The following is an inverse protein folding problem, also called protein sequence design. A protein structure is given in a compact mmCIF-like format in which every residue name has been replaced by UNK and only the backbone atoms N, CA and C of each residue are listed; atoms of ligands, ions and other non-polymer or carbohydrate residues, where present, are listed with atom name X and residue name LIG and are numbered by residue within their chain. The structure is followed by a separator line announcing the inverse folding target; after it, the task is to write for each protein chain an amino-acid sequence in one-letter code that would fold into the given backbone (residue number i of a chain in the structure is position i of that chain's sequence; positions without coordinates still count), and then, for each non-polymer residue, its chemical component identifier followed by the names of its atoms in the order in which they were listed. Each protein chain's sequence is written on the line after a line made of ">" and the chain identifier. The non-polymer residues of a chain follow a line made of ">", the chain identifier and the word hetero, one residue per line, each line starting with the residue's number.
data_IF_372794106959
#
_entry.id   IF_372794106959
#
_cell.length_a   1.000
_cell.length_b   1.000
_cell.length_c   1.000
_cell.angle_alpha   90.00
_cell.angle_beta   90.00
_cell.angle_gamma   90.00
#
_symmetry.space_group_name_H-M   'P 1'
#
loop_
_entity.id
_entity.type
_entity.pdbx_description
1 polymer ?
#
# COMPACT_ATOMS: atom_id res chain seq x y z
N UNK A 1 7.89 2.40 22.96
CA UNK A 1 8.12 2.87 21.83
C UNK A 1 8.68 4.25 22.55
N UNK A 2 9.83 4.69 21.75
CA UNK A 2 10.57 5.82 21.58
C UNK A 2 9.83 7.18 21.17
N UNK A 3 9.60 8.26 21.70
CA UNK A 3 8.92 9.65 20.99
C UNK A 3 9.47 9.33 19.46
N UNK A 4 10.50 9.48 19.61
CA UNK A 4 11.24 9.59 18.17
C UNK A 4 10.75 8.56 16.89
N UNK A 5 10.45 7.39 17.51
CA UNK A 5 10.18 6.21 16.59
C UNK A 5 8.63 6.58 16.12
N UNK A 6 7.82 6.96 16.82
CA UNK A 6 6.23 7.66 16.57
C UNK A 6 6.38 8.76 15.43
N UNK A 7 7.02 9.62 15.87
CA UNK A 7 7.24 11.13 15.27
C UNK A 7 8.12 10.86 13.82
N UNK A 8 8.47 9.91 13.51
CA UNK A 8 9.50 9.54 12.19
C UNK A 8 8.34 8.52 11.43
N UNK A 9 7.39 7.75 12.17
CA UNK A 9 5.62 6.81 11.47
C UNK A 9 5.42 7.79 11.08
N UNK A 10 4.79 8.75 11.66
CA UNK A 10 3.58 9.66 11.59
C UNK A 10 4.18 10.56 10.13
N UNK A 11 5.76 11.19 9.91
CA UNK A 11 5.92 11.70 9.31
C UNK A 11 6.16 10.77 7.63
N UNK A 12 6.64 9.78 8.01
CA UNK A 12 6.79 8.58 7.19
C UNK A 12 5.36 8.62 6.41
N UNK A 13 4.24 8.58 6.98
CA UNK A 13 2.99 8.08 6.73
C UNK A 13 2.45 9.41 6.14
N UNK A 14 2.24 10.61 6.40
CA UNK A 14 1.87 11.61 6.16
C UNK A 14 2.20 12.27 4.66
N UNK A 15 3.90 11.69 4.34
CA UNK A 15 4.34 12.43 3.33
C UNK A 15 4.02 11.13 2.05
N UNK A 16 3.98 10.06 2.47
CA UNK A 16 3.78 9.00 1.78
C UNK A 16 2.32 8.88 1.43
N UNK A 17 0.97 9.34 1.69
CA UNK A 17 -0.07 9.28 1.58
C UNK A 17 -0.51 11.05 0.62
N UNK A 18 0.46 11.88 1.08
CA UNK A 18 0.41 13.02 0.23
C UNK A 18 0.70 12.74 -1.01
N UNK A 19 1.87 12.21 -1.43
CA UNK A 19 2.27 11.73 -2.41
C UNK A 19 1.13 10.97 -3.24
N UNK A 20 0.86 9.72 -2.97
CA UNK A 20 -0.56 8.75 -3.28
C UNK A 20 -1.66 9.56 -3.81
N UNK A 21 -1.64 11.15 -3.06
CA UNK A 21 -2.91 12.11 -3.11
C UNK A 21 -2.34 12.52 -4.55
N UNK A 22 -1.69 12.82 -4.77
CA UNK A 22 -1.11 13.79 -5.63
C UNK A 22 -0.51 12.96 -7.00
N UNK A 23 0.27 11.68 -7.08
CA UNK A 23 0.33 11.14 -7.69
C UNK A 23 -0.19 9.96 -8.47
N UNK A 24 -1.15 9.06 -7.50
CA UNK A 24 -1.63 7.65 -7.39
C UNK A 24 -0.52 6.89 -7.38
N UNK A 25 0.63 6.88 -7.00
CA UNK A 25 1.61 6.43 -7.02
C UNK A 25 1.21 5.04 -5.73
N UNK A 26 1.63 4.27 -5.34
CA UNK A 26 1.24 3.17 -4.35
C UNK A 26 1.67 3.89 -3.04
N UNK A 27 1.12 3.84 -1.51
CA UNK A 27 1.50 4.29 -0.52
C UNK A 27 2.89 3.21 -0.15
N UNK A 28 2.59 2.12 0.03
CA UNK A 28 3.56 0.86 0.51
C UNK A 28 4.95 0.94 -0.52
N UNK A 29 4.93 1.94 -1.73
CA UNK A 29 6.46 1.84 -2.54
C UNK A 29 6.82 2.96 -1.79
N UNK A 30 6.27 3.39 -1.09
CA UNK A 30 7.15 4.89 -0.57
C UNK A 30 6.80 4.85 1.39
N UNK A 31 6.53 4.37 1.10
CA UNK A 31 6.06 4.25 3.31
C UNK A 31 7.01 3.31 3.86
N UNK A 32 6.90 1.59 3.08
CA UNK A 32 7.60 0.74 3.37
C UNK A 32 9.23 0.71 3.71
N UNK A 33 9.87 1.34 2.49
CA UNK A 33 11.33 1.90 2.63
C UNK A 33 11.68 2.84 3.56
N UNK A 34 10.66 3.99 3.84
CA UNK A 34 11.22 4.35 4.80
C UNK A 34 10.91 4.37 6.01
N UNK A 35 9.84 3.04 6.25
CA UNK A 35 9.89 2.89 7.77
C UNK A 35 10.69 1.98 7.74
N UNK A 36 10.77 0.61 7.26
CA UNK A 36 11.99 0.13 7.19
C UNK A 36 13.36 0.37 7.51
N UNK A 37 13.70 1.88 7.86
CA UNK A 37 15.46 2.41 7.88
C UNK A 37 14.86 2.64 9.08
N UNK A 38 14.23 2.63 10.01
CA UNK A 38 13.48 2.62 11.11
C UNK A 38 12.98 1.64 12.07
N UNK A 39 12.34 0.55 11.36
CA UNK A 39 11.80 -0.66 12.23
C UNK A 39 12.02 -1.51 11.46
N UNK A 40 12.10 -2.46 12.50
CA UNK A 40 12.25 -4.12 11.70
C UNK A 40 10.80 -4.17 10.54
N UNK A 41 11.77 -4.74 9.79
CA UNK A 41 10.29 -5.15 8.68
C UNK A 41 8.84 -5.91 9.39
N UNK A 42 9.72 -6.91 9.90
CA UNK A 42 8.57 -7.67 10.78
C UNK A 42 7.49 -6.93 11.34
N UNK A 43 7.66 -5.79 11.65
CA UNK A 43 6.47 -4.45 12.76
C UNK A 43 6.54 -3.50 11.01
N UNK A 44 7.11 -2.77 10.50
CA UNK A 44 6.67 -2.26 9.49
C UNK A 44 5.48 -2.83 8.51
N UNK A 45 6.31 -3.77 7.82
CA UNK A 45 5.12 -4.23 6.45
C UNK A 45 3.61 -4.77 7.33
N UNK A 46 3.45 -5.12 8.66
CA UNK A 46 1.60 -5.12 8.40
C UNK A 46 1.25 -3.83 8.85
N UNK A 47 1.91 -3.31 9.37
CA UNK A 47 1.26 -1.51 9.82
C UNK A 47 1.32 -0.94 8.74
N UNK A 48 1.92 -0.71 7.49
CA UNK A 48 1.67 0.05 5.76
C UNK A 48 0.83 -0.77 5.49
N UNK A 49 0.46 -2.21 5.15
CA UNK A 49 -0.23 -3.13 4.50
C UNK A 49 -1.63 -2.64 4.85
N UNK A 50 -2.43 -2.74 6.13
CA UNK A 50 -3.74 -2.16 6.65
C UNK A 50 -4.07 -1.24 6.27
N UNK A 51 -3.44 -0.03 6.14
CA UNK A 51 -3.82 1.56 5.66
C UNK A 51 -3.82 1.33 4.49
N UNK A 52 -3.01 0.98 3.89
CA UNK A 52 -2.84 0.86 2.30
C UNK A 52 -3.70 0.49 1.21
N UNK A 53 -4.25 -0.72 1.79
CA UNK A 53 -5.43 -1.77 1.01
C UNK A 53 -6.34 -0.97 1.64
N UNK A 54 -6.88 -0.72 2.67
CA UNK A 54 -7.61 0.22 3.35
C UNK A 54 -8.20 1.89 1.95
N UNK A 55 -6.96 2.71 2.21
CA UNK A 55 -7.18 3.60 1.02
C UNK A 55 -6.62 3.21 -0.49
N UNK A 56 -6.51 2.05 -0.79
CA UNK A 56 -6.51 1.91 -2.27
C UNK A 56 -8.14 1.48 -2.41
N UNK A 57 -8.74 0.38 -1.56
CA UNK A 57 -10.14 0.06 -1.95
C UNK A 57 -10.76 1.35 -1.82
N UNK A 58 -10.60 2.33 -0.50
CA UNK A 58 -11.59 3.47 -0.87
C UNK A 58 -11.10 4.35 -2.15
N UNK A 59 -10.36 4.47 -2.68
CA UNK A 59 -10.05 5.03 -4.24
C UNK A 59 -10.32 4.36 -5.06
N UNK A 60 -10.50 2.90 -5.45
CA UNK A 60 -11.01 2.36 -6.11
C UNK A 60 -12.64 2.22 -6.50
N UNK A 61 -13.31 2.67 -4.84
CA UNK A 61 -14.53 2.90 -4.86
C UNK A 61 -15.57 4.49 -5.69
N UNK A 62 -14.30 5.47 -5.03
CA UNK A 62 -14.47 6.25 -5.16
C UNK A 62 -14.74 6.93 -7.03
N UNK A 63 -13.46 5.80 -7.70
CA UNK A 63 -13.55 6.46 -9.14
C UNK A 63 -14.91 5.81 -9.60
N UNK A 64 -15.62 4.75 -9.09
CA UNK A 64 -17.14 4.79 -9.66
C UNK A 64 -17.12 3.38 -10.80
N UNK A 65 -15.93 2.64 -10.98
CA UNK A 65 -16.37 1.81 -12.03
C UNK A 65 -15.40 0.50 -11.80
N UNK A 66 -15.34 0.02 -10.49
CA UNK A 66 -14.78 -0.88 -9.95
C UNK A 66 -14.83 -2.19 -10.42
N UNK A 67 -16.65 -2.18 -11.11
CA UNK A 67 -17.12 -3.63 -11.26
C UNK A 67 -16.29 -4.11 -12.87
N UNK A 68 -16.79 -2.44 -13.55
CA UNK A 68 -15.98 -2.84 -14.95
C UNK A 68 -14.78 -2.77 -15.25
N UNK A 69 -13.84 -2.53 -14.38
CA UNK A 69 -12.41 -2.69 -14.07
C UNK A 69 -12.29 -4.40 -13.55
N UNK A 70 -13.25 -5.19 -12.77
CA UNK A 70 -12.82 -5.89 -12.67
C UNK A 70 -13.13 -7.01 -13.79
N UNK A 71 -14.03 -6.92 -14.20
CA UNK A 71 -14.73 -7.69 -15.52
C UNK A 71 -13.57 -7.55 -16.00
N UNK A 72 -13.33 -6.52 -16.94
CA UNK A 72 -11.68 -6.59 -17.29
C UNK A 72 -10.50 -7.08 -17.41
N UNK A 73 -10.15 -6.75 -16.41
CA UNK A 73 -8.83 -7.22 -16.00
C UNK A 73 -8.94 -8.64 -15.09
N UNK A 74 -9.54 -8.96 -14.86
CA UNK A 74 -10.40 -10.58 -14.50
C UNK A 74 -8.68 -11.64 -14.81
N UNK A 75 -8.92 -11.68 -16.44
CA UNK A 75 -7.60 -12.46 -16.77
C UNK A 75 -6.38 -12.10 -16.02
N UNK A 76 -5.57 -10.82 -15.58
CA UNK A 76 -4.57 -10.45 -15.26
C UNK A 76 -4.63 -10.79 -13.57
N UNK A 77 -5.68 -10.79 -12.89
CA UNK A 77 -5.86 -11.27 -11.74
C UNK A 77 -5.50 -12.82 -11.55
N UNK A 78 -6.42 -13.61 -12.39
CA UNK A 78 -6.32 -15.07 -12.37
C UNK A 78 -4.75 -15.77 -12.60
N UNK A 79 -4.27 -14.97 -13.55
CA UNK A 79 -2.40 -14.95 -13.92
C UNK A 79 -1.99 -14.70 -12.88
N UNK A 80 -2.28 -13.56 -11.60
CA UNK A 80 -1.30 -13.47 -10.61
C UNK A 80 -1.53 -14.82 -9.30
N UNK A 81 -2.06 -15.58 -9.36
CA UNK A 81 -2.85 -17.17 -8.82
C UNK A 81 -1.16 -18.07 -8.95
N UNK A 82 -0.81 -18.21 -10.37
CA UNK A 82 0.14 -19.41 -10.55
C UNK A 82 1.50 -18.16 -10.06
N UNK A 83 1.53 -17.36 -10.83
CA UNK A 83 2.97 -16.57 -10.02
C UNK A 83 3.19 -16.47 -9.09
N UNK A 84 2.09 -16.32 -7.73
CA UNK A 84 2.17 -16.20 -6.24
C UNK A 84 2.53 -17.51 -5.98
N UNK A 85 2.26 -18.93 -6.45
CA UNK A 85 2.18 -20.12 -6.35
C UNK A 85 3.60 -20.59 -6.47
N UNK A 86 4.33 -19.77 -7.46
CA UNK A 86 5.57 -19.95 -8.18
C UNK A 86 6.30 -19.42 -7.59
N UNK A 87 6.34 -18.66 -6.10
CA UNK A 87 7.01 -17.96 -5.82
C UNK A 87 7.95 -16.73 -5.92
N UNK A 88 6.83 -15.94 -7.69
CA UNK A 88 7.53 -14.55 -8.27
C UNK A 88 6.20 -13.61 -7.78
#
# INVERSE_FOLDING_TARGET
>A
MNLQTVVSIFLSFFFAAFLKGITGLGFSTICLPTMTTFLDPKIAIPLVIVPSLSSNLLVMTQTGKFQDALSNFWPIYVSTFPGLLLGV
#
